data_IF_434347008116
#
_entry.id   IF_434347008116
#
_cell.length_a   1.000
_cell.length_b   1.000
_cell.length_c   1.000
_cell.angle_alpha   90.00
_cell.angle_beta   90.00
_cell.angle_gamma   90.00
#
_symmetry.space_group_name_H-M   'P 1'
#
loop_
_entity.id
_entity.type
_entity.pdbx_description
1 polymer ?
#
# COMPACT_ATOMS: atom_id res chain seq x y z
N UNK A 1 12.63 8.14 -6.26
CA UNK A 1 11.99 7.78 -5.36
C UNK A 1 12.77 7.09 -4.23
N UNK A 2 12.88 7.58 -2.90
CA UNK A 2 13.80 6.55 -2.07
C UNK A 2 12.84 6.36 -0.75
N UNK A 3 13.32 5.49 -0.41
CA UNK A 3 12.17 4.98 0.92
C UNK A 3 12.93 4.21 2.14
N UNK A 4 12.96 4.54 3.58
CA UNK A 4 13.19 3.45 4.40
C UNK A 4 12.31 3.36 5.51
N UNK A 5 12.21 2.06 6.42
CA UNK A 5 11.47 1.59 7.09
C UNK A 5 12.19 1.72 8.52
N UNK A 6 11.70 2.05 9.60
CA UNK A 6 12.30 1.85 11.02
C UNK A 6 11.51 0.68 12.01
N UNK A 7 11.61 0.12 12.60
CA UNK A 7 10.60 -0.76 13.59
C UNK A 7 8.65 -0.93 13.30
N UNK A 8 8.39 0.80 12.93
CA UNK A 8 7.43 1.16 13.29
C UNK A 8 6.26 1.89 12.12
N UNK A 9 7.54 2.35 11.80
CA UNK A 9 7.24 2.89 10.02
C UNK A 9 7.78 3.15 9.07
N UNK A 10 7.19 3.30 7.70
CA UNK A 10 7.91 3.22 6.38
C UNK A 10 7.69 4.85 6.18
N UNK A 11 8.72 5.21 5.26
CA UNK A 11 8.43 6.39 4.61
C UNK A 11 8.97 6.16 3.27
N UNK A 12 8.63 6.85 2.38
CA UNK A 12 8.62 6.88 1.06
C UNK A 12 8.64 8.37 0.78
N UNK A 13 9.83 8.85 0.21
CA UNK A 13 10.42 10.42 -0.01
C UNK A 13 10.36 10.18 -1.72
N UNK A 14 10.19 11.52 -2.31
CA UNK A 14 10.30 12.05 -3.34
C UNK A 14 9.37 13.41 -3.83
N UNK A 15 9.50 13.53 -4.92
CA UNK A 15 8.28 14.88 -5.18
C UNK A 15 7.35 13.89 -6.10
N UNK A 16 5.82 13.70 -5.76
CA UNK A 16 5.03 12.92 -6.58
C UNK A 16 3.54 13.19 -6.43
N UNK A 17 3.30 13.29 -7.48
CA UNK A 17 1.75 13.75 -7.72
C UNK A 17 0.81 12.04 -7.17
N UNK A 18 -0.18 12.46 -6.27
CA UNK A 18 -0.66 11.05 -5.79
C UNK A 18 -1.73 11.15 -5.22
N UNK A 19 -2.68 10.55 -5.31
CA UNK A 19 -3.58 10.05 -5.08
C UNK A 19 -4.19 9.17 -3.63
N UNK A 20 -4.59 9.37 -2.91
CA UNK A 20 -4.66 8.61 -1.16
C UNK A 20 -6.38 8.49 -1.31
N UNK A 21 -6.40 7.45 -0.17
CA UNK A 21 -7.97 7.05 0.54
C UNK A 21 -7.80 7.37 2.20
N UNK A 22 -6.94 7.18 2.79
CA UNK A 22 -5.92 7.28 4.06
C UNK A 22 -6.86 8.69 4.28
N UNK A 23 -6.32 9.15 5.77
CA UNK A 23 -6.29 10.02 6.63
C UNK A 23 -5.77 11.23 5.40
N UNK A 24 -6.43 12.58 5.75
CA UNK A 24 -6.00 13.64 4.97
C UNK A 24 -6.31 13.25 2.92
N UNK A 25 -6.80 12.27 3.12
CA UNK A 25 -6.42 11.72 1.63
C UNK A 25 -7.49 12.89 0.76
N UNK A 26 -7.00 12.11 -0.91
CA UNK A 26 -7.30 13.38 -1.86
C UNK A 26 -6.39 13.09 -3.21
N UNK A 27 -6.48 13.87 -3.70
CA UNK A 27 -5.36 14.58 -4.81
C UNK A 27 -4.42 15.49 -4.72
N UNK A 28 -3.06 15.33 -4.43
CA UNK A 28 -2.24 16.11 -4.34
C UNK A 28 -0.67 16.32 -4.45
N UNK A 29 -0.15 17.45 -4.61
CA UNK A 29 1.53 17.22 -4.68
C UNK A 29 2.38 16.76 -3.01
N UNK A 30 3.03 15.60 -2.84
CA UNK A 30 3.42 15.25 -1.80
C UNK A 30 5.15 15.12 -1.88
N UNK A 31 5.81 15.22 -0.36
CA UNK A 31 6.65 14.91 -1.17
C UNK A 31 7.24 13.64 0.32
N UNK A 32 6.38 13.25 0.75
CA UNK A 32 6.21 12.12 2.00
C UNK A 32 5.16 11.37 1.93
N UNK A 33 5.40 10.29 2.15
CA UNK A 33 4.09 9.00 1.89
C UNK A 33 4.50 8.43 2.96
N UNK A 34 3.46 8.27 4.23
CA UNK A 34 4.29 7.16 5.23
C UNK A 34 3.21 5.95 5.58
N UNK A 35 3.52 5.23 6.11
CA UNK A 35 2.28 3.82 6.61
C UNK A 35 3.11 3.74 7.88
N UNK A 36 2.52 3.82 9.15
CA UNK A 36 2.92 3.78 10.87
C UNK A 36 2.29 2.95 11.64
N UNK A 37 2.67 1.86 12.23
CA UNK A 37 2.18 1.33 13.18
C UNK A 37 1.40 1.65 14.30
N UNK A 38 0.22 1.26 14.40
CA UNK A 38 -0.25 1.96 15.77
C UNK A 38 -0.70 0.70 16.92
N UNK A 39 -0.84 1.17 18.33
CA UNK A 39 -1.65 0.05 18.72
C UNK A 39 -2.81 -0.25 18.49
N UNK A 40 -3.16 -1.58 19.20
CA UNK A 40 -4.79 -2.14 18.40
C UNK A 40 -6.10 -1.31 19.16
N UNK A 41 -5.54 -0.86 20.12
CA UNK A 41 -6.68 0.26 20.59
C UNK A 41 -6.25 1.66 20.26
N UNK A 42 -5.35 1.91 19.78
CA UNK A 42 -5.33 3.36 19.03
C UNK A 42 -6.59 4.27 18.85
N UNK A 43 -6.94 4.93 19.34
CA UNK A 43 -7.37 6.07 19.34
C UNK A 43 -6.91 7.77 19.83
N UNK A 44 -7.41 8.25 18.62
CA UNK A 44 -6.93 9.51 18.81
C UNK A 44 -7.84 11.00 18.15
N UNK A 45 -8.41 11.58 18.66
CA UNK A 45 -9.10 12.84 18.32
C UNK A 45 -9.19 13.31 16.95
N UNK A 46 -8.12 13.29 16.80
CA UNK A 46 -7.26 14.10 15.32
C UNK A 46 -6.25 13.25 14.53
N UNK A 47 -6.69 12.09 14.15
CA UNK A 47 -5.49 11.34 13.61
C UNK A 47 -4.41 12.12 12.51
N UNK A 48 -5.13 12.85 11.74
CA UNK A 48 -4.18 13.77 11.41
C UNK A 48 -2.80 14.67 11.89
N UNK A 49 -3.30 15.13 12.44
CA UNK A 49 -2.53 15.55 13.62
C UNK A 49 -1.00 14.88 14.33
N UNK A 50 -1.62 13.62 14.81
CA UNK A 50 -0.89 12.63 14.88
C UNK A 50 0.17 12.24 13.88
N UNK A 51 -0.34 12.11 13.01
CA UNK A 51 0.54 12.08 11.35
C UNK A 51 1.42 12.95 10.99
N UNK A 52 1.26 14.86 11.31
CA UNK A 52 1.65 15.56 11.43
C UNK A 52 2.82 15.31 12.53
N UNK A 53 2.61 15.01 13.66
CA UNK A 53 3.35 15.03 15.02
C UNK A 53 4.40 14.17 14.60
N UNK A 54 4.30 13.22 13.94
CA UNK A 54 5.21 11.61 13.46
C UNK A 54 6.54 12.37 11.80
N UNK A 55 5.95 13.32 11.36
CA UNK A 55 6.46 14.20 10.49
C UNK A 55 7.46 15.09 11.17
N UNK A 56 6.99 16.09 11.39
CA UNK A 56 7.98 16.96 12.74
C UNK A 56 9.04 16.62 13.11
N UNK A 57 8.97 15.31 14.19
CA UNK A 57 9.79 14.80 14.44
C UNK A 57 10.82 14.35 13.85
N UNK A 58 10.41 14.13 12.62
CA UNK A 58 11.67 13.93 11.45
C UNK A 58 11.66 14.93 10.32
N UNK A 59 11.54 16.38 10.64
CA UNK A 59 12.06 17.50 9.91
C UNK A 59 11.08 17.13 8.59
N UNK A 60 10.16 16.89 8.18
CA UNK A 60 9.36 16.67 6.97
C UNK A 60 8.25 17.44 7.43
N UNK A 61 8.07 18.11 6.03
CA UNK A 61 6.72 19.07 5.45
C UNK A 61 5.72 18.65 6.09
N UNK A 62 4.67 19.38 6.14
CA UNK A 62 2.84 18.56 5.77
C UNK A 62 2.56 18.00 4.85
N UNK A 63 3.32 18.52 3.57
CA UNK A 63 3.41 18.18 2.35
C UNK A 63 3.21 16.47 1.91
N UNK A 64 2.57 15.75 2.41
CA UNK A 64 2.21 14.23 2.73
C UNK A 64 0.94 13.54 3.19
N UNK A 65 1.20 12.60 2.47
CA UNK A 65 0.05 11.50 2.91
C UNK A 65 0.36 10.18 4.07
N UNK A 66 -0.40 10.17 4.81
CA UNK A 66 -0.13 9.07 5.76
C UNK A 66 -1.26 7.95 6.01
N UNK A 67 -0.61 6.70 6.41
CA UNK A 67 -1.48 5.37 6.50
C UNK A 67 -1.44 5.05 7.91
N UNK A 68 -2.46 4.89 8.92
CA UNK A 68 -2.01 3.76 9.73
C UNK A 68 -2.75 2.85 9.97
N UNK A 69 -2.00 1.73 10.80
CA UNK A 69 -2.28 0.13 10.55
C UNK A 69 -1.67 -0.29 11.90
N UNK A 70 -2.62 -1.12 12.17
CA UNK A 70 -2.36 -1.83 13.23
C UNK A 70 -1.04 -3.55 13.34
N UNK A 71 -0.68 -3.37 11.76
CA UNK A 71 -0.11 -4.44 11.95
C UNK A 71 1.49 -4.17 12.03
N UNK A 72 2.20 -4.58 12.48
CA UNK A 72 3.71 -4.36 12.63
C UNK A 72 4.36 -4.10 11.34
N UNK A 73 5.29 -3.26 11.54
CA UNK A 73 6.26 -2.94 9.65
C UNK A 73 7.12 -4.15 9.78
N UNK A 74 7.16 -5.54 10.82
CA UNK A 74 7.73 -6.40 10.13
C UNK A 74 7.30 -7.71 9.08
N UNK A 75 6.15 -6.68 9.22
CA UNK A 75 5.06 -8.34 7.65
C UNK A 75 5.07 -7.13 6.83
N UNK A 76 5.88 -6.03 6.61
CA UNK A 76 5.58 -5.14 5.61
C UNK A 76 6.41 -6.45 4.44
N UNK A 77 5.24 -6.23 2.94
CA UNK A 77 6.08 -6.59 2.07
C UNK A 77 6.10 -5.62 1.13
N UNK A 78 7.22 -5.42 0.36
CA UNK A 78 7.60 -4.55 -0.93
C UNK A 78 8.41 -5.73 -2.07
N UNK A 79 7.51 -5.24 -2.98
CA UNK A 79 7.03 -5.41 -4.26
C UNK A 79 7.81 -4.76 -5.57
N UNK A 80 9.26 -5.01 -6.17
CA UNK A 80 9.29 -4.36 -7.49
C UNK A 80 8.64 -4.86 -8.87
N UNK A 81 7.93 -4.10 -9.80
CA UNK A 81 8.02 -4.54 -11.03
C UNK A 81 8.28 -3.24 -11.70
N UNK A 82 9.57 -3.61 -12.25
CA UNK A 82 9.81 -2.61 -13.57
C UNK A 82 9.97 -1.33 -12.76
N UNK A 83 9.19 -0.11 -13.20
CA UNK A 83 8.66 0.96 -12.65
C UNK A 83 7.72 1.25 -11.46
N UNK A 84 6.67 0.66 -11.35
CA UNK A 84 5.84 0.02 -10.12
C UNK A 84 6.97 -0.41 -9.01
N UNK A 85 6.74 -0.02 -7.60
CA UNK A 85 7.01 -0.60 -6.42
C UNK A 85 5.59 -0.30 -5.47
N UNK A 86 5.41 -1.19 -5.20
CA UNK A 86 4.31 -1.96 -4.31
C UNK A 86 4.70 -2.03 -3.07
N UNK A 87 4.31 -1.26 -1.75
CA UNK A 87 4.57 -1.81 -0.53
C UNK A 87 2.99 -1.50 0.20
N UNK A 88 2.85 -3.21 0.79
CA UNK A 88 1.77 -3.52 1.38
C UNK A 88 1.90 -3.96 2.99
N UNK A 89 0.77 -3.59 3.56
CA UNK A 89 0.72 -4.21 4.80
C UNK A 89 -0.41 -4.68 5.06
N UNK A 90 -0.40 -6.09 5.31
CA UNK A 90 -2.10 -6.46 5.67
C UNK A 90 -2.03 -7.31 7.00
N UNK A 91 -3.46 -7.27 7.57
CA UNK A 91 -3.36 -8.24 8.68
C UNK A 91 -5.00 -8.64 8.59
N UNK A 92 -4.79 -9.93 9.12
CA UNK A 92 -6.56 -10.18 8.92
C UNK A 92 -6.69 -11.20 10.19
N UNK A 93 -6.82 -10.84 11.39
CA UNK A 93 -6.35 -12.02 12.90
C UNK A 93 -7.62 -13.21 12.75
N UNK A 94 -8.92 -12.81 11.93
CA UNK A 94 -10.18 -14.05 11.95
C UNK A 94 -10.79 -14.24 10.59
N UNK A 95 -11.20 -15.60 10.41
CA UNK A 95 -11.60 -15.59 9.29
C UNK A 95 -13.41 -15.04 9.62
N UNK A 96 -13.05 -14.48 10.67
CA UNK A 96 -14.93 -14.01 10.90
C UNK A 96 -14.53 -12.64 11.04
N UNK A 97 -14.92 -11.27 10.35
CA UNK A 97 -14.66 -10.11 10.91
C UNK A 97 -15.49 -9.83 11.72
N UNK A 98 -14.39 -9.41 13.66
CA UNK A 98 -14.77 -9.42 14.21
C UNK A 98 -15.03 -7.82 14.54
N UNK A 99 -16.09 -6.80 13.82
CA UNK A 99 -15.98 -5.66 13.54
C UNK A 99 -15.52 -4.82 15.28
N UNK A 100 -15.26 -5.18 15.93
CA UNK A 100 -14.84 -4.22 16.97
C UNK A 100 -12.89 -4.54 17.31
N UNK A 101 -12.55 -5.38 16.34
CA UNK A 101 -10.96 -5.95 16.23
C UNK A 101 -10.57 -4.86 15.19
N UNK A 102 -9.72 -3.95 15.13
CA UNK A 102 -9.42 -3.03 13.98
C UNK A 102 -8.36 -4.33 12.92
N UNK A 103 -8.63 -4.81 11.91
CA UNK A 103 -8.02 -5.08 11.28
C UNK A 103 -7.53 -4.32 9.28
N UNK A 104 -6.31 -4.33 9.24
CA UNK A 104 -6.46 -3.09 7.95
C UNK A 104 -5.30 -3.73 6.77
N UNK A 105 -5.84 -3.57 5.48
CA UNK A 105 -4.70 -3.52 4.21
C UNK A 105 -4.79 -2.63 3.90
N UNK A 106 -2.96 -1.81 4.12
CA UNK A 106 -2.66 -1.10 3.89
C UNK A 106 -1.93 -1.28 2.34
N UNK A 107 -2.29 -0.49 1.34
CA UNK A 107 -1.53 -0.62 -0.04
C UNK A 107 -0.93 0.57 -0.64
N UNK A 108 0.42 0.98 -0.76
CA UNK A 108 0.94 1.71 -1.72
C UNK A 108 1.53 1.82 -2.82
N UNK A 109 1.27 2.29 -3.82
CA UNK A 109 1.56 1.93 -5.11
C UNK A 109 2.39 3.03 -5.76
N UNK A 110 3.54 3.17 -6.07
CA UNK A 110 4.44 4.26 -6.49
C UNK A 110 5.02 3.74 -7.83
N UNK A 111 4.94 4.82 -8.95
CA UNK A 111 5.61 4.61 -10.31
C UNK A 111 6.41 6.03 -10.46
N UNK A 112 8.16 5.42 -10.78
CA UNK A 112 8.98 6.23 -11.51
C UNK A 112 8.63 6.69 -12.78
N UNK A 113 7.40 6.57 -13.47
CA UNK A 113 6.98 7.63 -14.41
C UNK A 113 5.36 7.92 -14.13
N UNK A 114 5.29 9.17 -14.89
CA UNK A 114 4.58 10.38 -14.35
C UNK A 114 2.72 9.72 -14.48
N UNK A 115 1.81 9.55 -13.68
CA UNK A 115 0.35 9.01 -13.98
C UNK A 115 -0.44 10.48 -14.18
N UNK A 116 -1.06 10.59 -14.98
CA UNK A 116 -2.32 11.74 -14.98
C UNK A 116 -3.18 11.49 -13.67
N UNK A 117 -3.92 12.65 -13.18
CA UNK A 117 -4.89 12.25 -12.28
C UNK A 117 -6.22 10.89 -12.04
N UNK A 118 -6.21 10.93 -13.45
CA UNK A 118 -7.11 9.82 -13.44
C UNK A 118 -6.53 8.10 -13.93
N UNK A 119 -5.06 8.67 -14.19
CA UNK A 119 -4.50 6.65 -13.83
C UNK A 119 -4.16 6.85 -12.46
N UNK A 120 -4.11 7.50 -11.44
CA UNK A 120 -3.36 7.61 -10.05
C UNK A 120 -5.21 6.99 -9.55
N UNK A 121 -6.36 7.68 -10.04
CA UNK A 121 -7.31 6.93 -9.87
C UNK A 121 -7.71 5.79 -10.52
N UNK A 122 -7.72 5.41 -11.21
CA UNK A 122 -7.59 3.98 -11.80
C UNK A 122 -6.47 3.03 -11.57
N UNK A 123 -5.42 3.54 -10.58
CA UNK A 123 -4.65 2.76 -9.47
C UNK A 123 -4.85 2.12 -8.74
N UNK A 124 -5.76 3.02 -7.75
CA UNK A 124 -6.46 2.81 -5.94
C UNK A 124 -7.73 1.58 -6.73
N UNK A 125 -8.29 1.73 -7.98
CA UNK A 125 -9.51 0.95 -8.31
C UNK A 125 -8.68 -0.32 -8.95
N UNK A 126 -7.36 -0.77 -9.21
CA UNK A 126 -6.64 -1.47 -9.67
C UNK A 126 -6.27 -2.51 -8.52
N UNK A 127 -5.38 -1.80 -7.87
CA UNK A 127 -4.92 -2.89 -6.50
C UNK A 127 -6.29 -2.51 -5.76
N UNK A 128 -7.30 -2.39 -5.21
CA UNK A 128 -8.40 -3.15 -4.45
C UNK A 128 -9.08 -4.09 -5.39
N UNK A 129 -9.20 -4.10 -6.64
CA UNK A 129 -9.28 -5.33 -7.61
C UNK A 129 -8.57 -6.38 -7.12
N UNK A 130 -7.28 -6.12 -6.97
CA UNK A 130 -6.27 -6.92 -6.73
C UNK A 130 -6.38 -7.39 -5.33
N UNK A 131 -6.54 -6.65 -4.38
CA UNK A 131 -6.63 -6.80 -2.96
C UNK A 131 -7.63 -8.07 -2.70
N UNK A 132 -9.07 -7.78 -3.31
CA UNK A 132 -10.16 -8.78 -3.59
C UNK A 132 -9.73 -9.80 -3.71
N UNK A 133 -8.96 -9.85 -5.18
CA UNK A 133 -9.09 -11.15 -5.43
C UNK A 133 -7.84 -12.07 -5.09
N UNK A 134 -6.99 -11.25 -4.49
CA UNK A 134 -5.86 -12.16 -3.20
C UNK A 134 -6.58 -12.57 -1.94
N UNK A 135 -7.56 -12.20 -1.49
CA UNK A 135 -8.17 -12.65 -0.12
C UNK A 135 -9.41 -13.80 -0.80
N UNK A 136 -10.03 -13.54 -2.01
CA UNK A 136 -10.46 -14.28 -3.03
C UNK A 136 -9.53 -15.90 -2.75
N UNK A 137 -8.35 -15.67 -3.45
CA UNK A 137 -7.42 -16.94 -3.54
C UNK A 137 -6.84 -17.46 -2.56
N UNK A 138 -6.83 -16.89 -1.00
CA UNK A 138 -6.80 -17.08 0.08
C UNK A 138 -8.09 -18.03 0.77
N UNK A 139 -9.22 -17.44 0.19
CA UNK A 139 -10.22 -18.76 0.42
C UNK A 139 -11.38 -17.60 1.43
N UNK A 140 -10.84 -16.40 1.69
CA UNK A 140 -11.57 -15.58 2.50
C UNK A 140 -12.59 -15.29 1.79
N UNK A 141 -13.97 -15.01 2.32
CA UNK A 141 -15.52 -14.85 1.90
C UNK A 141 -15.55 -13.12 1.69
N UNK A 142 -14.51 -12.32 2.39
CA UNK A 142 -14.76 -10.93 2.34
C UNK A 142 -13.84 -10.16 1.23
N UNK A 143 -14.20 -9.15 1.16
CA UNK A 143 -12.91 -8.47 -0.43
C UNK A 143 -12.21 -7.65 0.49
N UNK A 144 -12.32 -7.17 2.09
CA UNK A 144 -11.36 -5.97 2.71
C UNK A 144 -11.55 -5.92 3.98
N UNK A 145 -11.58 -4.90 4.63
CA UNK A 145 -11.54 -4.47 5.90
C UNK A 145 -12.20 -3.56 6.19
N UNK A 146 -12.52 -2.78 7.10
CA UNK A 146 -12.93 -1.29 7.62
C UNK A 146 -12.44 -0.34 7.40
N UNK A 147 -11.54 -0.86 7.43
CA UNK A 147 -10.12 0.82 7.50
C UNK A 147 -9.49 0.90 5.85
N UNK A 148 -9.50 -0.10 5.37
CA UNK A 148 -8.13 -0.58 4.23
C UNK A 148 -8.16 1.00 3.76
N UNK A 149 -6.65 1.15 3.61
CA UNK A 149 -6.23 2.41 2.78
C UNK A 149 -5.33 2.05 1.34
N UNK A 150 -5.24 2.71 0.19
CA UNK A 150 -4.50 2.65 -0.81
C UNK A 150 -4.18 3.89 -1.55
N UNK A 151 -2.96 4.19 -1.30
CA UNK A 151 -2.53 5.44 -1.78
C UNK A 151 -1.67 5.09 -3.42
N UNK A 152 -1.68 5.86 -4.36
CA UNK A 152 -1.10 6.02 -5.75
C UNK A 152 -0.40 7.09 -5.59
N UNK A 153 0.98 6.99 -6.20
CA UNK A 153 1.63 8.25 -6.22
C UNK A 153 2.49 7.71 -7.45
N UNK A 154 2.96 8.87 -8.26
CA UNK A 154 3.92 8.70 -9.35
C UNK A 154 4.97 9.80 -9.57
N UNK A 155 6.08 10.09 -9.70
CA UNK A 155 7.16 10.93 -10.11
C UNK A 155 7.44 10.88 -11.38
N UNK A 156 7.81 12.18 -12.11
CA UNK A 156 8.67 12.46 -13.36
C UNK A 156 7.84 13.03 -14.23
N UNK A 157 7.96 13.44 -15.63
CA UNK A 157 7.08 13.88 -16.70
C UNK A 157 5.64 12.98 -17.08
N UNK A 158 5.13 13.48 -17.36
CA UNK A 158 3.44 12.55 -18.03
C UNK A 158 3.66 11.60 -18.60
N UNK A 159 3.17 10.69 -18.32
CA UNK A 159 3.52 8.75 -19.72
C UNK A 159 2.28 8.55 -19.62
N UNK A 160 1.58 8.00 -18.34
CA UNK A 160 0.27 7.11 -18.62
C UNK A 160 -0.68 8.29 -18.34
N UNK A 161 -1.55 8.49 -19.33
CA UNK A 161 -2.83 8.94 -18.96
C UNK A 161 -4.00 7.77 -18.03
N UNK A 162 -4.05 6.39 -18.57
CA UNK A 162 -4.61 5.34 -17.40
C UNK A 162 -3.97 4.52 -17.41
N UNK A 163 -4.70 3.65 -15.77
CA UNK A 163 -3.67 2.51 -15.52
C UNK A 163 -5.04 1.59 -15.16
N UNK A 164 -5.61 1.58 -16.03
CA UNK A 164 -6.80 0.34 -15.51
C UNK A 164 -6.21 -0.97 -15.94
N UNK A 165 -6.71 -2.45 -15.43
CA UNK A 165 -6.31 -3.85 -15.81
C UNK A 165 -5.75 -3.93 -17.13
N UNK A 166 -6.40 -3.24 -18.00
CA UNK A 166 -6.11 -3.46 -19.56
C UNK A 166 -5.32 -3.26 -20.27
N UNK A 167 -4.50 -1.73 -19.18
CA UNK A 167 -3.21 -1.05 -19.38
C UNK A 167 -1.91 -1.93 -19.35
N UNK A 168 -0.91 -0.93 -19.66
CA UNK A 168 0.20 -1.66 -19.65
C UNK A 168 0.94 -1.55 -17.53
N UNK A 169 0.52 -0.26 -17.02
CA UNK A 169 0.87 0.14 -16.00
C UNK A 169 -0.11 -1.13 -14.84
N UNK A 170 -1.14 -0.60 -15.52
CA UNK A 170 -2.66 -1.68 -14.32
C UNK A 170 -2.46 -2.95 -14.09
N UNK A 171 -1.62 -3.65 -15.20
CA UNK A 171 -1.09 -4.91 -15.63
C UNK A 171 0.05 -5.57 -14.08
N UNK A 172 0.92 -4.41 -14.58
CA UNK A 172 1.79 -4.65 -13.26
C UNK A 172 1.76 -4.19 -12.31
N UNK A 173 0.90 -3.23 -11.58
CA UNK A 173 0.13 -2.97 -10.34
C UNK A 173 -1.05 -3.90 -9.95
N UNK A 174 -1.69 -4.64 -10.63
CA UNK A 174 -2.69 -5.65 -10.56
C UNK A 174 -1.85 -7.07 -9.54
N UNK A 175 -0.70 -7.27 -11.02
CA UNK A 175 0.20 -8.58 -10.38
C UNK A 175 0.86 -8.32 -9.13
N UNK A 176 1.44 -6.90 -8.86
CA UNK A 176 2.45 -6.59 -7.85
C UNK A 176 1.38 -6.63 -6.11
N UNK A 177 0.78 -5.87 -6.58
CA UNK A 177 -0.59 -5.97 -5.32
C UNK A 177 -1.30 -7.15 -5.19
N UNK A 178 -1.54 -8.02 -6.15
CA UNK A 178 -2.09 -9.53 -5.65
C UNK A 178 -0.98 -10.00 -5.05
N UNK A 179 0.34 -10.18 -5.95
CA UNK A 179 1.21 -11.19 -5.09
C UNK A 179 1.74 -10.57 -3.20
N UNK A 180 1.88 -8.82 -3.23
CA UNK A 180 1.73 -8.40 -2.33
C UNK A 180 0.65 -8.69 -1.01
N UNK A 181 -0.47 -8.55 -1.31
CA UNK A 181 -1.22 -8.57 -0.21
C UNK A 181 -1.40 -10.56 0.31
N UNK A 182 -1.21 -11.35 -0.86
CA UNK A 182 -1.20 -12.40 0.03
C UNK A 182 0.41 -12.97 0.42
N UNK A 183 1.23 -12.51 0.42
CA UNK A 183 2.43 -12.68 0.84
C UNK A 183 2.19 -11.57 2.50
N UNK A 184 1.66 -10.89 2.28
CA UNK A 184 1.96 -9.75 3.85
C UNK A 184 0.92 -10.96 4.43
N UNK A 185 -0.05 -10.86 4.58
CA UNK A 185 -1.32 -11.56 4.87
C UNK A 185 -0.45 -13.77 5.29
N UNK A 186 -0.68 -13.88 4.74
CA UNK A 186 0.64 -15.21 4.85
C UNK A 186 1.79 -15.17 5.78
N UNK A 187 2.47 -13.87 5.41
CA UNK A 187 3.27 -13.68 6.97
C UNK A 187 2.48 -13.26 7.98
N UNK A 188 1.91 -12.45 8.36
CA UNK A 188 1.03 -12.21 9.07
C UNK A 188 0.04 -13.11 10.20
N UNK A 189 -0.56 -14.17 9.21
CA UNK A 189 -0.50 -15.41 9.86
C UNK A 189 0.24 -16.28 10.07
N UNK A 190 1.49 -15.97 10.22
CA UNK A 190 2.75 -16.94 10.45
C UNK A 190 2.97 -18.41 9.51
N UNK A 191 2.23 -18.36 8.24
CA UNK A 191 2.11 -19.33 7.58
C UNK A 191 3.35 -19.34 6.53
N UNK A 192 4.34 -18.15 6.81
CA UNK A 192 5.24 -18.21 5.38
C UNK A 192 6.02 -17.63 6.94
N UNK A 193 7.72 -18.21 7.26
CA UNK A 193 8.97 -17.16 7.32
C UNK A 193 10.10 -16.45 6.32
N UNK A 194 9.84 -15.84 6.32
CA UNK A 194 10.63 -14.79 5.40
C UNK A 194 11.66 -13.85 6.50
N UNK A 195 13.15 -13.45 5.81
CA UNK A 195 14.05 -12.48 6.15
C UNK A 195 12.96 -10.75 6.02
N UNK A 196 13.20 -10.29 6.76
CA UNK A 196 12.32 -8.77 7.35
C UNK A 196 13.14 -7.63 6.41
N UNK A 197 13.11 -6.86 5.71
CA UNK A 197 11.26 -6.84 5.22
C UNK A 197 11.52 -7.63 3.91
N UNK A 198 10.59 -8.17 3.68
CA UNK A 198 10.48 -9.19 2.39
C UNK A 198 10.65 -8.22 1.18
N UNK A 199 11.39 -8.76 0.19
CA UNK A 199 11.70 -7.81 -0.59
C UNK A 199 11.52 -9.27 -2.09
N UNK A 200 10.48 -8.51 -3.08
CA UNK A 200 10.43 -9.46 -4.51
C UNK A 200 10.63 -8.59 -5.42
N UNK A 201 11.14 -9.04 -6.38
CA UNK A 201 11.27 -8.79 -7.88
C UNK A 201 10.51 -9.51 -8.66
N UNK A 202 9.64 -8.72 -9.66
CA UNK A 202 8.10 -9.87 -10.26
C UNK A 202 8.88 -9.45 -11.73
N UNK A 203 9.32 -10.59 -12.32
CA UNK A 203 9.81 -10.00 -14.35
C UNK A 203 8.45 -10.68 -15.06
N UNK A 204 8.42 -10.38 -16.18
CA UNK A 204 7.49 -10.71 -17.43
C UNK A 204 7.29 -12.39 -17.40
N UNK A 205 7.99 -12.90 -17.24
CA UNK A 205 8.26 -14.06 -17.83
C UNK A 205 7.34 -14.95 -16.68
N UNK A 206 7.19 -14.36 -15.31
CA UNK A 206 6.38 -15.09 -14.38
C UNK A 206 4.94 -14.92 -14.51
N UNK A 207 4.23 -14.10 -15.29
CA UNK A 207 2.63 -14.08 -15.53
C UNK A 207 2.29 -15.18 -16.54
N UNK A 208 2.95 -15.94 -16.92
CA UNK A 208 2.23 -17.18 -17.46
C UNK A 208 1.47 -18.25 -16.65
N UNK A 209 2.53 -18.26 -15.48
CA UNK A 209 2.03 -19.38 -14.39
C UNK A 209 0.99 -19.40 -13.37
N UNK A 210 0.43 -17.83 -13.27
CA UNK A 210 -0.52 -17.60 -12.46
C UNK A 210 -1.88 -17.66 -13.31
N UNK A 211 -2.51 -18.23 -14.23
CA UNK A 211 -3.40 -18.82 -14.09
C UNK A 211 -4.00 -20.09 -14.10
#
# INVERSE_FOLDING_TARGET
MRYYHTSDTLYIRGKFRAACTGINGGIADVSTILNHTVPMDFSHENPLEYVESLLSKKGYGKDAFGLLTAVSMQHLCILQYDYITVFVTAGVSNPNPDPEKPHTINIIVTSGEGFSDAALLETIITATEAKAHALKNLGRTFTGTTSDAVEAASEGPLVHTYAGTFTEPGKRIYAAVLKGVTEALLRHEGAVKRPYPSFFYLFEAQQHRMV
#
